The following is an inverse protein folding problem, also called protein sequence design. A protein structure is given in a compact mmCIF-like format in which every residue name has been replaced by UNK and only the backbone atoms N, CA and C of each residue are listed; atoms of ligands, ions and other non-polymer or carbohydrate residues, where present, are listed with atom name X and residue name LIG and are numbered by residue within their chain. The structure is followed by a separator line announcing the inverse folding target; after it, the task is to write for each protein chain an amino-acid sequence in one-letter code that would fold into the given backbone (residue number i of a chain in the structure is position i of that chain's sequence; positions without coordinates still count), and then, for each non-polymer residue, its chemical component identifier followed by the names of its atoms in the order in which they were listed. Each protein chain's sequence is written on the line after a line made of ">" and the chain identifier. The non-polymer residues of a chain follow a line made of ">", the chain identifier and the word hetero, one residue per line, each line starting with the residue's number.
data_IF_930041018508
#
_entry.id   IF_930041018508
#
_cell.length_a   1.000
_cell.length_b   1.000
_cell.length_c   1.000
_cell.angle_alpha   90.00
_cell.angle_beta   90.00
_cell.angle_gamma   90.00
#
_symmetry.space_group_name_H-M   'P 1'
#
loop_
_entity.id
_entity.type
_entity.pdbx_description
1 polymer ?
#
# COMPACT_ATOMS: atom_id res chain seq x y z
N UNK A 1 9.27 -23.05 7.46
CA UNK A 1 8.65 -22.33 8.74
C UNK A 1 9.28 -21.16 9.04
N UNK A 2 9.18 -20.15 9.01
CA UNK A 2 9.48 -18.43 9.51
C UNK A 2 9.52 -18.55 11.32
N UNK A 3 10.54 -19.69 11.76
CA UNK A 3 10.68 -19.30 12.74
C UNK A 3 11.28 -18.17 13.62
N UNK A 4 10.52 -16.93 13.64
CA UNK A 4 11.30 -15.73 14.11
C UNK A 4 10.39 -14.84 15.39
N UNK A 5 11.83 -14.37 16.21
CA UNK A 5 10.81 -13.75 17.43
C UNK A 5 10.01 -12.46 17.01
N UNK A 6 8.16 -12.67 17.35
CA UNK A 6 7.52 -11.55 16.59
C UNK A 6 7.77 -11.02 17.66
N UNK A 7 7.87 -9.62 18.28
CA UNK A 7 7.99 -8.51 18.89
C UNK A 7 6.62 -7.71 18.59
N UNK A 8 5.63 -7.68 19.56
CA UNK A 8 4.25 -6.57 19.42
C UNK A 8 4.81 -5.61 20.62
N UNK A 9 4.74 -4.39 20.39
CA UNK A 9 5.15 -3.63 21.01
C UNK A 9 4.03 -2.56 20.96
N UNK A 10 3.01 -2.12 21.90
CA UNK A 10 1.87 -0.97 21.49
C UNK A 10 1.61 -0.42 22.60
N UNK A 11 1.95 1.11 22.51
CA UNK A 11 1.86 2.05 23.54
C UNK A 11 0.52 3.18 22.63
N UNK A 12 -0.45 2.87 23.79
CA UNK A 12 -1.82 3.50 23.21
C UNK A 12 -2.21 4.10 24.52
N UNK A 13 -3.02 5.10 24.77
CA UNK A 13 -3.74 6.21 25.90
C UNK A 13 -5.14 6.04 25.70
N UNK A 14 -6.35 4.96 26.79
CA UNK A 14 -7.33 5.60 26.62
C UNK A 14 -7.50 6.41 27.70
N UNK A 15 -8.69 7.18 26.95
CA UNK A 15 -9.66 8.30 27.60
C UNK A 15 -10.87 7.69 27.36
N UNK A 16 -11.61 8.23 28.45
CA UNK A 16 -13.68 8.03 28.20
C UNK A 16 -13.44 8.19 26.93
N UNK A 17 -12.83 9.33 26.05
CA UNK A 17 -14.06 9.77 24.64
C UNK A 17 -12.77 9.04 23.51
N UNK A 18 -11.70 8.77 23.67
CA UNK A 18 -10.82 8.42 22.74
C UNK A 18 -9.69 7.79 22.98
N UNK A 19 -9.03 6.69 22.09
CA UNK A 19 -7.78 5.88 22.33
C UNK A 19 -6.94 6.38 21.55
N UNK A 20 -5.84 7.18 21.98
CA UNK A 20 -4.86 7.65 21.33
C UNK A 20 -3.73 6.61 21.58
N UNK A 21 -2.97 6.11 19.98
CA UNK A 21 -1.94 5.56 19.94
C UNK A 21 -0.60 6.12 19.18
N UNK A 22 -0.14 6.30 20.27
CA UNK A 22 1.45 6.88 20.44
C UNK A 22 2.80 6.19 19.36
N UNK A 23 2.05 4.83 19.77
CA UNK A 23 2.64 3.86 18.40
C UNK A 23 2.88 2.78 18.81
N UNK A 24 2.53 1.93 17.61
CA UNK A 24 2.15 0.31 17.71
C UNK A 24 3.06 -0.23 16.71
N UNK A 25 4.46 -1.00 17.20
CA UNK A 25 5.22 -1.83 16.27
C UNK A 25 5.17 -2.79 16.54
N UNK A 26 5.45 -3.68 15.42
CA UNK A 26 5.35 -5.23 15.17
C UNK A 26 6.97 -5.20 14.46
N UNK A 27 7.34 -5.80 15.21
CA UNK A 27 8.85 -6.29 15.10
C UNK A 27 9.12 -7.92 14.76
N UNK A 28 9.46 -8.77 13.60
CA UNK A 28 9.90 -9.72 13.54
C UNK A 28 11.24 -9.85 12.31
N UNK A 29 11.38 -10.92 12.50
CA UNK A 29 13.13 -11.02 11.99
C UNK A 29 12.50 -10.71 10.40
N UNK A 30 11.91 -10.66 9.99
CA UNK A 30 11.39 -9.96 8.70
C UNK A 30 10.25 -9.33 8.36
N UNK A 31 10.05 -8.45 9.20
CA UNK A 31 9.05 -7.13 8.99
C UNK A 31 9.28 -6.72 9.89
N UNK A 32 9.11 -5.34 9.50
CA UNK A 32 8.99 -4.44 10.65
C UNK A 32 7.85 -3.34 10.59
N UNK A 33 6.91 -3.12 10.92
CA UNK A 33 5.58 -2.46 10.83
C UNK A 33 4.95 -1.34 12.31
N UNK A 34 4.49 -0.22 11.74
CA UNK A 34 4.93 0.95 12.63
C UNK A 34 2.77 1.41 12.47
N UNK A 35 2.51 1.62 13.64
CA UNK A 35 1.51 1.78 12.92
C UNK A 35 1.20 3.43 14.45
N UNK A 36 0.69 4.62 14.44
CA UNK A 36 0.19 5.79 15.05
C UNK A 36 -0.68 6.49 14.37
N UNK A 37 -1.28 7.18 15.39
CA UNK A 37 -2.99 7.97 15.24
C UNK A 37 -3.79 7.86 16.57
N UNK A 38 -5.13 8.13 16.25
CA UNK A 38 -5.90 7.97 16.96
C UNK A 38 -7.37 7.88 17.06
N UNK A 39 -7.81 7.47 17.69
CA UNK A 39 -9.21 7.03 17.21
C UNK A 39 -10.27 7.39 18.38
N UNK A 40 -11.14 8.45 17.93
CA UNK A 40 -12.23 8.83 18.58
C UNK A 40 -13.60 7.65 18.76
N UNK A 41 -13.71 7.30 20.08
CA UNK A 41 -14.97 6.51 20.71
C UNK A 41 -16.00 7.25 20.48
N UNK A 42 -16.65 8.64 20.81
CA UNK A 42 -17.61 9.56 20.62
C UNK A 42 -18.46 9.34 19.38
N UNK A 43 -18.00 9.45 18.42
CA UNK A 43 -18.17 9.79 17.12
C UNK A 43 -18.20 8.33 16.06
N UNK A 44 -16.82 7.67 16.52
CA UNK A 44 -16.16 6.71 16.05
C UNK A 44 -15.29 7.14 14.80
N UNK A 45 -14.47 8.22 14.85
CA UNK A 45 -13.48 9.26 13.61
C UNK A 45 -12.39 7.75 14.31
N UNK A 46 -11.35 8.05 12.94
CA UNK A 46 -10.14 7.28 13.19
C UNK A 46 -8.98 8.09 12.42
N UNK A 47 -8.04 8.38 12.77
CA UNK A 47 -7.18 9.01 12.54
C UNK A 47 -5.27 8.47 12.23
N UNK A 48 -5.04 7.20 11.51
CA UNK A 48 -4.22 6.22 11.50
C UNK A 48 -3.43 6.11 10.73
N UNK A 49 -2.05 6.04 11.15
CA UNK A 49 -0.82 6.31 9.44
C UNK A 49 -0.35 4.74 9.83
N UNK A 50 0.25 4.46 9.06
CA UNK A 50 0.47 2.72 9.23
C UNK A 50 1.93 2.91 7.90
N UNK A 51 2.95 1.95 8.36
CA UNK A 51 4.26 2.25 7.56
C UNK A 51 4.77 0.95 8.19
N UNK A 52 5.26 0.33 6.88
CA UNK A 52 5.32 -0.88 7.04
C UNK A 52 7.08 -1.76 6.22
N UNK A 53 7.81 -1.98 6.66
CA UNK A 53 8.96 -2.41 5.78
C UNK A 53 9.01 -3.26 5.90
N UNK A 54 9.83 -4.34 4.66
CA UNK A 54 9.89 -6.02 5.03
C UNK A 54 11.29 -6.20 3.69
N UNK A 55 11.98 -7.05 4.27
CA UNK A 55 12.56 -7.73 2.91
C UNK A 55 11.85 -8.62 1.84
N UNK A 56 12.38 -8.70 0.62
CA UNK A 56 11.56 -9.78 -0.42
C UNK A 56 11.75 -10.63 -0.24
N UNK A 57 12.61 -10.97 0.72
CA UNK A 57 13.07 -13.01 1.50
C UNK A 57 12.16 -13.16 2.51
N UNK A 58 11.26 -12.05 2.86
CA UNK A 58 9.97 -12.11 3.60
C UNK A 58 8.59 -12.95 3.16
N UNK A 59 8.65 -11.87 2.18
CA UNK A 59 7.15 -11.81 1.10
C UNK A 59 7.08 -13.16 0.20
N UNK A 60 5.66 -13.74 0.03
CA UNK A 60 5.36 -14.56 -0.87
C UNK A 60 6.46 -15.13 -1.89
N UNK A 61 6.65 -15.87 -2.48
CA UNK A 61 7.22 -16.10 -3.75
C UNK A 61 7.43 -15.13 -5.32
N UNK A 62 5.81 -15.23 -5.16
CA UNK A 62 5.38 -14.40 -5.94
C UNK A 62 5.53 -13.31 -6.49
N UNK A 63 5.71 -12.82 -5.22
CA UNK A 63 6.05 -11.10 -5.30
C UNK A 63 7.66 -10.81 -5.12
N UNK A 64 8.74 -12.08 -5.01
CA UNK A 64 10.15 -12.13 -4.87
C UNK A 64 10.41 -11.62 -6.26
N UNK A 65 10.08 -11.62 -7.39
CA UNK A 65 10.35 -11.86 -8.49
C UNK A 65 10.30 -10.56 -8.99
N UNK A 66 9.69 -9.62 -8.78
CA UNK A 66 8.69 -8.09 -9.22
C UNK A 66 9.67 -7.30 -8.36
N UNK A 67 9.79 -7.34 -6.98
CA UNK A 67 10.38 -6.45 -6.15
C UNK A 67 11.67 -6.62 -5.77
N UNK A 68 12.39 -5.39 -5.05
CA UNK A 68 13.56 -5.26 -4.46
C UNK A 68 13.97 -6.08 -3.68
N UNK A 69 14.89 -5.77 -2.91
CA UNK A 69 15.26 -6.22 -2.08
C UNK A 69 14.54 -6.05 -0.47
N UNK A 70 14.06 -4.85 -0.40
CA UNK A 70 13.12 -4.36 0.31
C UNK A 70 12.13 -3.81 -0.48
N UNK A 71 10.81 -4.05 0.24
CA UNK A 71 9.54 -3.14 0.10
C UNK A 71 9.02 -2.59 1.42
N UNK A 72 8.98 -1.24 0.95
CA UNK A 72 7.95 -0.21 2.21
C UNK A 72 6.85 0.23 1.97
N UNK A 73 5.88 0.01 2.68
CA UNK A 73 4.67 0.26 2.68
C UNK A 73 3.85 1.57 3.58
N UNK A 74 3.62 2.80 3.10
CA UNK A 74 3.19 3.77 3.95
C UNK A 74 1.71 3.89 3.70
N UNK A 75 0.68 4.34 4.68
CA UNK A 75 -0.89 4.35 4.53
C UNK A 75 -1.21 5.51 5.49
N UNK A 76 -2.45 6.30 5.26
CA UNK A 76 -3.06 6.98 6.21
C UNK A 76 -4.77 6.75 6.10
N UNK A 77 -4.87 6.31 7.25
CA UNK A 77 -6.42 5.67 7.01
C UNK A 77 -7.12 6.59 8.27
N UNK A 78 -8.25 7.19 7.50
CA UNK A 78 -8.60 8.33 8.42
C UNK A 78 -10.70 7.98 7.93
N UNK A 79 -11.13 7.81 9.30
CA UNK A 79 -12.85 7.26 9.53
C UNK A 79 -13.44 8.29 10.04
N UNK A 80 -14.59 9.18 9.17
CA UNK A 80 -14.52 10.17 9.55
C UNK A 80 -16.14 9.81 10.51
N UNK A 81 -16.78 10.43 11.33
CA UNK A 81 -18.18 10.28 12.18
C UNK A 81 -19.01 9.90 11.53
N UNK A 82 -19.53 10.47 9.94
CA UNK A 82 -20.37 10.01 9.27
C UNK A 82 -20.23 8.63 8.75
N UNK A 83 -19.09 7.84 8.95
CA UNK A 83 -18.88 6.45 8.68
C UNK A 83 -17.84 6.32 7.47
N UNK A 84 -17.81 7.71 6.66
CA UNK A 84 -17.02 7.55 5.55
C UNK A 84 -15.46 7.18 5.92
N UNK A 85 -14.76 6.60 5.02
CA UNK A 85 -13.58 6.23 4.86
C UNK A 85 -12.88 6.73 4.07
N UNK A 86 -11.89 7.26 4.19
CA UNK A 86 -10.68 7.64 3.28
C UNK A 86 -8.75 7.18 3.86
N UNK A 87 -8.37 5.94 2.77
CA UNK A 87 -7.33 5.75 2.69
C UNK A 87 -6.36 6.51 1.88
N UNK A 88 -6.04 7.26 2.29
CA UNK A 88 -4.74 8.31 1.61
C UNK A 88 -3.40 7.97 1.66
N UNK A 89 -2.87 8.70 0.58
CA UNK A 89 -1.25 8.38 0.82
C UNK A 89 -0.85 7.02 0.95
N UNK A 90 -1.43 5.73 0.12
CA UNK A 90 -0.68 4.87 0.09
C UNK A 90 0.44 4.58 -0.64
N UNK A 91 1.60 4.78 -0.07
CA UNK A 91 3.36 4.47 -0.97
C UNK A 91 3.97 3.17 -1.06
N UNK A 92 3.71 2.34 -1.94
CA UNK A 92 5.00 1.41 -1.89
C UNK A 92 6.12 1.52 -2.96
N UNK A 93 7.16 0.76 -2.20
CA UNK A 93 8.41 1.41 -2.97
C UNK A 93 9.27 0.17 -2.74
N UNK A 94 9.89 -0.24 -3.86
CA UNK A 94 10.37 -1.73 -3.59
C UNK A 94 11.40 -1.61 -4.68
N UNK A 95 12.19 -1.75 -4.69
CA UNK A 95 13.80 -1.20 -5.63
C UNK A 95 13.67 -0.54 -6.87
N UNK A 96 13.16 -0.99 -7.89
CA UNK A 96 12.54 -0.37 -9.26
C UNK A 96 10.91 -0.30 -9.25
N UNK A 97 10.19 -0.88 -8.18
CA UNK A 97 8.62 -0.38 -8.12
C UNK A 97 8.58 0.64 -7.48
N UNK A 98 7.61 0.90 -7.54
CA UNK A 98 6.95 2.38 -7.08
C UNK A 98 5.25 2.56 -7.32
N UNK A 99 4.51 2.34 -6.09
CA UNK A 99 3.54 2.57 -6.18
C UNK A 99 2.75 3.27 -5.30
N UNK A 100 2.04 4.80 -5.79
CA UNK A 100 1.15 5.42 -4.94
C UNK A 100 -0.53 5.44 -5.11
N UNK A 101 -1.13 5.77 -3.81
CA UNK A 101 -2.86 5.38 -4.15
C UNK A 101 -3.63 6.16 -3.22
N UNK A 102 -4.55 5.90 -3.28
CA UNK A 102 -5.86 6.63 -2.04
C UNK A 102 -6.87 5.54 -2.85
N UNK A 103 -8.04 5.78 -1.17
CA UNK A 103 -9.46 5.02 -1.77
C UNK A 103 -9.91 5.60 -0.55
N UNK A 104 -11.49 5.53 -1.13
CA UNK A 104 -12.35 6.55 -0.41
C UNK A 104 -13.79 5.38 -0.09
N UNK A 105 -14.73 5.52 0.77
CA UNK A 105 -15.68 5.26 0.76
C UNK A 105 -16.71 5.79 1.41
N UNK A 106 -17.68 6.18 0.85
CA UNK A 106 -18.65 7.15 1.16
C UNK A 106 -19.50 7.02 0.67
N UNK A 107 -21.04 7.21 1.50
CA UNK A 107 -22.07 6.74 0.69
C UNK A 107 -22.76 5.82 -0.32
N UNK A 108 -22.07 4.47 0.61
CA UNK A 108 -22.01 2.93 -0.33
C UNK A 108 -21.01 3.42 -1.62
N UNK A 109 -20.33 4.22 -1.88
CA UNK A 109 -19.89 4.27 -3.03
C UNK A 109 -17.99 4.04 -3.03
N UNK A 110 -17.13 3.36 -3.56
CA UNK A 110 -16.31 3.21 -3.44
C UNK A 110 -15.28 4.37 -4.76
N UNK A 111 -13.98 4.70 -4.17
CA UNK A 111 -13.79 5.33 -5.09
C UNK A 111 -12.09 5.04 -4.88
N UNK A 112 -10.95 4.26 -5.98
CA UNK A 112 -9.70 4.21 -5.57
C UNK A 112 -9.00 4.46 -6.67
N UNK A 113 -7.63 5.30 -6.47
CA UNK A 113 -6.86 5.01 -7.83
C UNK A 113 -5.78 5.35 -7.03
N UNK A 114 -4.91 4.23 -8.24
CA UNK A 114 -3.84 3.86 -7.40
C UNK A 114 -2.91 4.35 -9.08
N UNK A 115 -1.49 4.71 -8.56
CA UNK A 115 -0.87 4.48 -9.66
C UNK A 115 0.53 4.24 -9.66
N UNK A 116 0.89 3.38 -10.42
CA UNK A 116 2.64 2.79 -10.30
C UNK A 116 3.46 2.78 -11.54
N UNK A 117 4.98 2.65 -10.79
CA UNK A 117 5.90 2.88 -11.93
C UNK A 117 6.86 1.96 -11.57
N UNK A 118 7.11 1.03 -12.76
CA UNK A 118 8.20 0.29 -12.61
C UNK A 118 9.79 0.66 -13.51
N UNK A 119 10.49 1.22 -13.07
CA UNK A 119 11.60 1.88 -13.26
C UNK A 119 12.43 0.93 -14.38
N UNK A 120 12.26 -0.07 -14.07
CA UNK A 120 13.31 -0.86 -14.68
C UNK A 120 12.63 -2.59 -14.73
N UNK A 121 12.07 -2.73 -16.02
CA UNK A 121 11.53 -3.82 -16.29
C UNK A 121 12.63 -5.14 -17.03
N UNK A 122 13.71 -4.61 -17.00
CA UNK A 122 14.59 -5.92 -17.57
C UNK A 122 14.45 -7.29 -16.38
N UNK A 123 14.41 -6.89 -15.06
CA UNK A 123 13.76 -8.26 -14.24
C UNK A 123 11.94 -8.85 -14.70
N UNK A 124 11.56 -8.31 -15.56
CA UNK A 124 10.09 -8.94 -16.18
C UNK A 124 10.75 -9.69 -17.18
N UNK A 125 11.75 -9.34 -18.45
CA UNK A 125 12.11 -10.12 -19.41
C UNK A 125 13.31 -9.32 -20.06
N UNK A 126 14.07 -10.24 -20.14
CA UNK A 126 15.62 -10.00 -20.51
C UNK A 126 15.65 -9.43 -21.71
N UNK A 127 14.52 -9.10 -22.26
CA UNK A 127 14.86 -8.62 -24.14
C UNK A 127 13.52 -7.07 -23.62
N UNK A 128 13.15 -6.62 -22.44
CA UNK A 128 12.11 -5.40 -22.44
C UNK A 128 13.78 -5.03 -21.40
N UNK A 129 13.79 -3.31 -22.13
CA UNK A 129 14.22 -2.29 -21.64
C UNK A 129 13.33 -1.03 -21.67
N UNK A 130 12.69 -0.41 -20.34
CA UNK A 130 12.01 0.65 -20.30
C UNK A 130 11.72 0.98 -19.02
N UNK A 131 11.05 2.14 -19.27
CA UNK A 131 9.91 1.92 -17.66
C UNK A 131 8.35 1.60 -17.94
N UNK A 132 7.68 1.31 -17.22
CA UNK A 132 6.22 0.76 -17.17
C UNK A 132 5.49 1.76 -16.75
N UNK A 133 4.41 2.89 -16.43
CA UNK A 133 3.64 3.25 -15.74
C UNK A 133 2.05 2.34 -15.73
N UNK A 134 1.33 2.25 -14.57
CA UNK A 134 -0.01 1.44 -14.93
C UNK A 134 -0.55 2.75 -13.48
N UNK A 135 -1.91 2.93 -14.23
CA UNK A 135 -2.94 3.64 -13.57
C UNK A 135 -4.39 2.66 -13.50
N UNK A 136 -4.38 2.30 -11.55
CA UNK A 136 -5.90 1.68 -11.70
C UNK A 136 -6.56 2.60 -11.09
N UNK A 137 -7.68 2.69 -11.58
CA UNK A 137 -9.14 3.34 -11.11
C UNK A 137 -10.28 2.76 -10.62
N UNK A 138 -10.87 2.60 -9.79
CA UNK A 138 -11.99 1.66 -9.18
C UNK A 138 -13.16 3.19 -8.93
N UNK A 139 -14.47 3.20 -9.55
CA UNK A 139 -15.77 4.35 -8.88
C UNK A 139 -16.67 3.48 -9.19
N UNK A 140 -17.30 3.45 -8.40
CA UNK A 140 -18.44 2.88 -8.27
C UNK A 140 -19.71 2.67 -7.07
N UNK A 141 -20.45 1.98 -7.46
CA UNK A 141 -21.07 1.54 -5.75
C UNK A 141 -20.16 0.03 -4.95
N UNK A 142 -20.01 -0.06 -3.67
CA UNK A 142 -19.16 -1.00 -3.55
C UNK A 142 -19.20 -2.24 -3.39
N UNK A 143 -20.08 -2.55 -4.43
CA UNK A 143 -20.67 -3.95 -5.09
C UNK A 143 -20.56 -4.50 -6.25
N UNK A 144 -20.29 -3.09 -6.69
CA UNK A 144 -19.78 -3.34 -8.37
C UNK A 144 -19.28 -1.98 -8.70
N UNK A 145 -17.69 -1.78 -8.26
CA UNK A 145 -17.06 -0.65 -8.92
C UNK A 145 -16.74 -1.05 -10.14
N UNK A 146 -16.63 0.28 -10.82
CA UNK A 146 -16.35 0.45 -12.15
C UNK A 146 -14.82 0.24 -12.15
N UNK A 147 -13.91 -0.38 -12.95
CA UNK A 147 -12.40 -0.52 -12.91
C UNK A 147 -11.88 -0.32 -14.20
N UNK A 148 -11.26 0.43 -14.24
CA UNK A 148 -10.80 1.21 -15.19
C UNK A 148 -8.95 1.34 -15.16
N UNK A 149 -8.12 0.17 -15.64
CA UNK A 149 -6.99 -0.24 -16.11
C UNK A 149 -6.04 0.97 -16.82
N UNK A 150 -5.23 1.67 -16.83
CA UNK A 150 -4.18 2.22 -17.89
C UNK A 150 -3.01 1.55 -17.47
N UNK A 151 -2.07 1.22 -18.74
CA UNK A 151 -0.81 0.50 -18.69
C UNK A 151 -0.27 1.42 -19.57
N UNK A 152 0.68 2.33 -19.29
CA UNK A 152 1.94 3.49 -20.25
C UNK A 152 2.86 2.86 -20.36
N UNK A 153 3.36 2.80 -21.35
CA UNK A 153 5.11 2.26 -21.08
C UNK A 153 5.71 3.51 -22.51
N UNK A 154 6.91 3.73 -21.82
CA UNK A 154 8.08 4.78 -22.71
C UNK A 154 8.62 3.87 -24.05
N UNK A 155 8.98 2.91 -23.81
CA UNK A 155 9.27 2.28 -25.04
C UNK A 155 9.10 0.63 -24.69
N UNK A 156 8.48 -0.21 -25.23
CA UNK A 156 8.14 -1.19 -25.24
C UNK A 156 8.97 -2.28 -27.19
N UNK A 157 10.42 -2.43 -26.39
CA UNK A 157 11.25 -3.29 -27.35
C UNK A 157 10.61 -4.76 -27.29
N UNK A 158 10.27 -5.55 -27.87
CA UNK A 158 9.96 -6.46 -27.98
C UNK A 158 10.91 -7.54 -29.00
N UNK A 159 11.61 -8.27 -28.93
CA UNK A 159 12.38 -8.66 -30.13
C UNK A 159 12.86 -7.94 -31.02
N UNK A 160 13.63 -7.30 -31.11
CA UNK A 160 14.01 -6.00 -32.12
C UNK A 160 12.76 -5.93 -33.14
N UNK A 161 11.44 -5.34 -32.34
CA UNK A 161 10.52 -4.83 -32.97
C UNK A 161 10.42 -3.58 -32.00
N UNK A 162 10.55 -2.23 -32.48
CA UNK A 162 9.66 -1.14 -31.34
C UNK A 162 8.41 -1.05 -31.98
N UNK A 163 7.12 -0.84 -30.70
CA UNK A 163 6.04 -0.57 -30.54
C UNK A 163 6.05 0.10 -29.51
#
# INVERSE_FOLDING_TARGET
>A
LIAGKVTAALTARLSADAVAIDSGTLKSDALSSQVAGQVSLRDGAIDLNLKADAPSSALPAAARGMLGDRAQISATLKREPSGNLNIGGLKLTSGPLSADGQASLADNKVTADIKGALSDISRLSKDATGAIAFALSAQGLAMAPDLSLTINSDKLSVASREI
#
